data_IF_781538344617
#
_entry.id   IF_781538344617
#
_cell.length_a   1.000
_cell.length_b   1.000
_cell.length_c   1.000
_cell.angle_alpha   90.00
_cell.angle_beta   90.00
_cell.angle_gamma   90.00
#
_symmetry.space_group_name_H-M   'P 1'
#
loop_
_entity.id
_entity.type
_entity.pdbx_description
1 polymer ?
#
# COMPACT_ATOMS: atom_id res chain seq x y z
N UNK A 1 -18.74 23.84 11.70
CA UNK A 1 -19.42 22.62 11.59
C UNK A 1 -18.40 21.85 12.40
N UNK A 2 -18.38 21.25 13.83
CA UNK A 2 -16.98 20.66 14.00
C UNK A 2 -17.53 19.43 13.65
N UNK A 3 -16.68 18.90 13.03
CA UNK A 3 -16.28 17.10 12.55
C UNK A 3 -15.86 16.72 13.76
N UNK A 4 -16.43 16.47 14.99
CA UNK A 4 -15.41 15.70 15.90
C UNK A 4 -16.23 14.00 15.58
N UNK A 5 -15.78 13.67 14.28
CA UNK A 5 -15.56 11.87 14.84
C UNK A 5 -14.91 11.72 15.57
N UNK A 6 -15.43 11.00 16.74
CA UNK A 6 -13.90 10.49 18.14
C UNK A 6 -12.92 9.63 17.43
N UNK A 7 -11.83 10.43 18.14
CA UNK A 7 -10.86 9.63 17.83
C UNK A 7 -10.57 8.52 17.84
N UNK A 8 -11.58 7.57 18.60
CA UNK A 8 -11.57 5.83 18.66
C UNK A 8 -12.61 5.51 17.59
N UNK A 9 -13.09 6.33 16.99
CA UNK A 9 -14.03 5.37 15.56
C UNK A 9 -12.85 5.53 14.31
N UNK A 10 -11.92 6.33 13.80
CA UNK A 10 -11.40 6.60 13.51
C UNK A 10 -10.08 5.81 13.45
N UNK A 11 -9.51 5.10 14.44
CA UNK A 11 -8.47 4.13 14.55
C UNK A 11 -9.06 3.04 14.66
N UNK A 12 -10.34 2.81 14.60
CA UNK A 12 -11.07 1.34 14.58
C UNK A 12 -11.64 0.98 12.99
N UNK A 13 -11.99 1.96 12.04
CA UNK A 13 -11.41 1.86 10.53
C UNK A 13 -10.14 1.76 10.40
N UNK A 14 -9.01 2.58 10.86
CA UNK A 14 -8.01 2.00 9.97
C UNK A 14 -7.48 1.19 10.61
N UNK A 15 -7.40 0.48 11.88
CA UNK A 15 -7.30 -0.77 12.06
C UNK A 15 -7.61 -1.87 11.24
N UNK A 16 -9.14 -1.78 11.04
CA UNK A 16 -9.73 -2.82 10.27
C UNK A 16 -9.67 -2.61 8.58
N UNK A 17 -9.38 -1.69 7.90
CA UNK A 17 -8.55 -0.98 6.60
C UNK A 17 -6.95 -1.91 6.26
N UNK A 18 -5.95 -1.79 7.51
CA UNK A 18 -5.50 -2.20 7.47
C UNK A 18 -4.94 -3.68 7.75
N UNK A 19 -5.71 -4.73 7.94
CA UNK A 19 -5.88 -5.81 7.70
C UNK A 19 -6.55 -6.40 6.48
N UNK A 20 -7.70 -5.81 5.81
CA UNK A 20 -7.95 -5.42 4.70
C UNK A 20 -7.39 -5.56 3.44
N UNK A 21 -6.72 -4.24 3.63
CA UNK A 21 -5.53 -3.90 2.51
C UNK A 21 -4.44 -5.27 2.51
N UNK A 22 -3.74 -5.46 3.68
CA UNK A 22 -2.82 -6.94 3.77
C UNK A 22 -3.26 -8.02 3.24
N UNK A 23 -4.84 -8.38 3.30
CA UNK A 23 -5.46 -9.64 2.63
C UNK A 23 -5.62 -9.28 0.97
N UNK A 24 -6.06 -8.03 0.51
CA UNK A 24 -6.48 -7.52 -0.99
C UNK A 24 -4.50 -7.66 -1.12
N UNK A 25 -3.93 -6.98 -0.89
CA UNK A 25 -2.25 -7.23 -1.50
C UNK A 25 -1.72 -8.21 -1.59
N UNK A 26 -2.24 -8.95 -0.78
CA UNK A 26 -1.32 -10.54 -0.61
C UNK A 26 -1.99 -11.20 -1.97
N UNK A 27 -3.86 -11.00 -2.00
CA UNK A 27 -4.17 -11.54 -3.05
C UNK A 27 -3.75 -11.33 -4.31
N UNK A 28 -3.93 -9.41 -4.27
CA UNK A 28 -3.69 -9.17 -5.97
C UNK A 28 -1.91 -9.43 -6.49
N UNK A 29 -1.12 -9.39 -5.79
CA UNK A 29 0.30 -9.51 -5.52
C UNK A 29 0.40 -10.71 -6.37
N UNK A 30 0.06 -11.97 -5.86
CA UNK A 30 0.16 -13.68 -6.44
C UNK A 30 -0.36 -13.29 -7.60
N UNK A 31 -1.05 -12.43 -8.55
CA UNK A 31 -1.59 -12.64 -9.53
C UNK A 31 -0.39 -11.91 -10.76
N UNK A 32 0.47 -11.07 -10.16
CA UNK A 32 1.43 -11.15 -10.42
C UNK A 32 2.39 -11.84 -11.44
N UNK A 33 2.33 -13.22 -10.74
CA UNK A 33 3.23 -14.21 -10.94
C UNK A 33 2.27 -15.46 -12.04
N UNK A 34 1.40 -14.65 -12.46
CA UNK A 34 0.84 -15.62 -13.83
C UNK A 34 0.42 -14.26 -14.63
N UNK A 35 1.43 -14.92 -15.59
CA UNK A 35 1.06 -14.36 -16.92
C UNK A 35 -0.09 -13.51 -17.39
N UNK A 36 -0.87 -14.25 -17.64
CA UNK A 36 -1.98 -14.32 -18.25
C UNK A 36 -2.97 -13.48 -17.63
N UNK A 37 -2.90 -13.15 -16.12
CA UNK A 37 -3.35 -12.12 -15.40
C UNK A 37 -3.24 -11.05 -15.34
N UNK A 38 -1.65 -11.04 -15.21
CA UNK A 38 -0.63 -9.63 -14.91
C UNK A 38 -0.88 -8.94 -16.30
N UNK A 39 -0.81 -9.83 -17.27
CA UNK A 39 -1.00 -9.16 -18.71
C UNK A 39 -2.48 -8.59 -19.20
N UNK A 40 -3.32 -9.46 -18.34
CA UNK A 40 -4.76 -8.91 -18.81
C UNK A 40 -5.39 -7.07 -18.68
N UNK A 41 -5.96 -7.24 -19.95
CA UNK A 41 -6.07 -5.73 -20.32
C UNK A 41 -8.03 -6.01 -20.50
N UNK A 42 -8.51 -4.65 -20.78
CA UNK A 42 -10.11 -4.36 -20.69
C UNK A 42 -10.42 -4.66 -22.34
N UNK A 43 -9.08 -4.62 -23.40
CA UNK A 43 -9.55 -4.85 -24.73
C UNK A 43 -9.05 -6.39 -24.94
N UNK A 44 -8.33 -6.76 -23.73
CA UNK A 44 -7.77 -8.62 -24.40
C UNK A 44 -8.53 -9.21 -23.43
N UNK A 45 -8.97 -9.23 -22.19
CA UNK A 45 -10.00 -10.25 -21.54
C UNK A 45 -10.35 -9.97 -20.66
N UNK A 46 -11.49 -8.72 -20.72
CA UNK A 46 -12.28 -8.24 -19.61
C UNK A 46 -13.08 -8.53 -18.68
N UNK A 47 -13.22 -9.70 -18.86
CA UNK A 47 -13.64 -10.55 -17.53
C UNK A 47 -12.60 -11.03 -16.50
N UNK A 48 -11.46 -10.36 -16.90
CA UNK A 48 -10.13 -10.75 -16.00
C UNK A 48 -9.46 -9.38 -15.51
N UNK A 49 -9.76 -8.99 -16.50
CA UNK A 49 -9.10 -7.61 -16.33
C UNK A 49 -10.07 -6.64 -15.36
N UNK A 50 -10.88 -6.46 -15.68
CA UNK A 50 -12.11 -5.65 -14.73
C UNK A 50 -12.21 -6.19 -13.48
N UNK A 51 -12.00 -7.34 -12.62
CA UNK A 51 -11.99 -7.64 -10.96
C UNK A 51 -10.85 -7.46 -11.03
N UNK A 52 -9.46 -7.80 -11.51
CA UNK A 52 -8.48 -7.86 -10.69
C UNK A 52 -8.27 -5.78 -10.76
N UNK A 53 -8.46 -4.92 -11.55
CA UNK A 53 -8.18 -3.29 -11.62
C UNK A 53 -8.89 -3.02 -9.96
N UNK A 54 -10.76 -3.74 -10.21
CA UNK A 54 -11.08 -3.67 -8.89
C UNK A 54 -10.70 -3.74 -7.44
N UNK A 55 -10.37 -5.12 -7.68
CA UNK A 55 -8.93 -5.77 -6.66
C UNK A 55 -7.80 -4.14 -6.27
N UNK A 56 -7.09 -4.09 -7.19
CA UNK A 56 -6.39 -3.01 -6.62
C UNK A 56 -6.60 -1.57 -6.67
N UNK A 57 -7.92 -1.17 -6.71
CA UNK A 57 -8.41 0.36 -6.56
C UNK A 57 -8.58 -0.23 -5.36
N UNK A 58 -9.35 -1.24 -4.84
CA UNK A 58 -9.83 -1.87 -3.43
C UNK A 58 -8.48 -1.53 -2.38
N UNK A 59 -7.96 -1.83 -2.40
CA UNK A 59 -6.72 -2.11 -1.58
C UNK A 59 -6.11 -1.04 -1.55
N UNK A 60 -5.62 0.04 -2.53
CA UNK A 60 -5.11 1.05 -2.36
C UNK A 60 -6.44 2.25 -1.73
N UNK A 61 -7.63 2.12 -1.85
CA UNK A 61 -8.50 2.71 -1.27
C UNK A 61 -8.92 2.45 0.57
N UNK A 62 -8.64 0.94 0.74
CA UNK A 62 -8.07 0.73 2.31
C UNK A 62 -6.81 1.87 2.90
N UNK A 63 -6.03 1.70 2.05
CA UNK A 63 -4.58 2.71 2.54
C UNK A 63 -5.15 4.05 2.76
N UNK A 64 -5.92 4.66 2.15
CA UNK A 64 -6.48 6.16 2.25
C UNK A 64 -7.21 6.04 4.02
N UNK A 65 -7.24 5.27 4.79
CA UNK A 65 -8.01 5.31 5.96
C UNK A 65 -6.73 4.70 6.72
N UNK A 66 -5.72 4.28 6.53
CA UNK A 66 -4.48 3.89 7.01
C UNK A 66 -3.50 5.59 7.29
N UNK A 67 -3.42 5.89 6.09
CA UNK A 67 -2.25 6.92 5.86
C UNK A 67 -2.20 8.30 7.37
N UNK A 68 -3.23 8.85 7.32
CA UNK A 68 -3.29 9.61 8.56
C UNK A 68 -3.13 9.07 10.39
N UNK A 69 -3.32 7.94 10.21
CA UNK A 69 -3.62 6.94 11.31
C UNK A 69 -2.01 6.98 11.78
N UNK A 70 -0.95 6.08 10.86
CA UNK A 70 0.24 6.04 11.39
C UNK A 70 1.25 7.65 11.90
N UNK A 71 2.26 6.74 12.18
CA UNK A 71 3.26 8.01 12.68
C UNK A 71 4.18 8.64 11.34
N UNK A 72 3.82 9.85 10.88
CA UNK A 72 4.64 10.51 9.79
C UNK A 72 4.38 11.78 9.78
N UNK A 73 4.93 12.43 9.44
CA UNK A 73 5.30 14.22 9.32
C UNK A 73 4.35 14.67 8.46
N UNK A 74 3.38 15.72 8.03
CA UNK A 74 2.68 15.66 6.92
C UNK A 74 3.16 15.62 5.66
N UNK A 75 4.19 15.94 5.05
CA UNK A 75 4.39 15.99 4.19
C UNK A 75 4.98 14.43 3.35
N UNK A 76 5.35 13.22 4.27
CA UNK A 76 5.18 11.97 3.92
C UNK A 76 4.02 11.24 3.89
N UNK A 77 2.88 11.80 4.66
CA UNK A 77 1.60 11.58 4.59
C UNK A 77 1.15 12.59 3.01
N UNK A 78 1.85 13.27 2.23
CA UNK A 78 1.34 13.88 1.13
C UNK A 78 1.73 12.67 -0.17
N UNK A 79 3.35 12.34 0.41
CA UNK A 79 3.88 11.10 -0.38
C UNK A 79 2.97 9.68 -0.32
N UNK A 80 2.75 9.42 0.37
CA UNK A 80 1.95 8.41 0.64
C UNK A 80 0.53 8.45 -0.60
N UNK A 81 -0.58 9.68 -0.10
CA UNK A 81 -1.34 9.80 -1.03
C UNK A 81 -1.05 10.12 -2.11
N UNK A 82 -0.17 10.70 -2.90
CA UNK A 82 0.35 10.39 -4.10
C UNK A 82 0.59 9.19 -4.64
N UNK A 83 1.08 8.82 -3.74
CA UNK A 83 1.65 6.96 -4.54
C UNK A 83 0.15 6.34 -4.88
N UNK A 84 -1.08 6.62 -3.78
CA UNK A 84 -1.92 5.46 -4.20
C UNK A 84 -2.77 6.32 -5.34
N UNK A 85 -2.50 7.65 -5.48
CA UNK A 85 -3.36 8.13 -6.83
C UNK A 85 -2.52 8.01 -7.84
N UNK A 86 -1.37 7.96 -8.22
CA UNK A 86 -0.51 6.92 -8.74
C UNK A 86 -1.11 5.64 -9.53
N UNK A 87 -0.60 5.12 -8.61
CA UNK A 87 -0.95 3.29 -8.59
C UNK A 87 -2.55 2.90 -9.10
N UNK A 88 -3.54 3.55 -8.29
CA UNK A 88 -4.46 3.58 -8.63
C UNK A 88 -5.14 4.15 -10.56
N UNK A 89 -4.29 5.67 -10.71
CA UNK A 89 -4.42 5.66 -12.11
C UNK A 89 -3.51 4.87 -13.37
N UNK A 90 -2.58 4.47 -12.71
CA UNK A 90 -1.42 3.30 -13.66
C UNK A 90 -2.72 2.33 -13.91
N UNK A 91 -3.63 1.30 -12.13
CA UNK A 91 -4.24 0.47 -12.46
C UNK A 91 -5.30 0.29 -13.75
N UNK A 92 -5.56 1.65 -13.47
CA UNK A 92 -6.46 2.33 -14.84
C UNK A 92 -6.60 2.48 -16.25
N UNK A 93 -5.37 3.13 -16.43
CA UNK A 93 -4.80 3.13 -17.86
C UNK A 93 -4.06 1.36 -18.41
N UNK A 94 -4.21 0.51 -17.68
CA UNK A 94 -3.73 -0.68 -17.85
C UNK A 94 -5.34 -1.58 -18.20
N UNK A 95 -6.21 -0.91 -17.72
CA UNK A 95 -7.41 -1.90 -17.51
C UNK A 95 -7.81 -1.28 -18.99
N UNK A 96 -7.40 0.07 -19.77
CA UNK A 96 -7.58 0.52 -20.86
C UNK A 96 -6.98 0.55 -22.11
N UNK A 97 -5.94 -0.85 -21.41
CA UNK A 97 -4.75 -0.87 -22.91
C UNK A 97 -3.99 -0.27 -23.16
N UNK A 98 -3.10 0.75 -22.21
CA UNK A 98 -2.62 1.86 -22.31
C UNK A 98 -0.96 0.53 -22.57
N UNK A 99 -0.27 0.96 -23.03
CA UNK A 99 1.11 0.38 -23.11
C UNK A 99 1.84 0.70 -21.83
N UNK A 100 2.48 -0.90 -21.82
CA UNK A 100 3.23 -0.76 -20.06
C UNK A 100 4.48 0.67 -20.31
N UNK A 101 5.59 0.75 -21.45
CA UNK A 101 6.25 1.61 -21.66
C UNK A 101 5.50 3.05 -21.19
N UNK A 102 3.99 3.18 -21.33
CA UNK A 102 3.78 4.86 -21.11
C UNK A 102 3.44 4.79 -19.17
N UNK A 103 2.53 3.55 -19.00
CA UNK A 103 2.38 3.67 -17.65
C UNK A 103 2.98 3.21 -15.84
N UNK A 104 4.16 1.91 -16.87
CA UNK A 104 5.06 1.52 -15.80
C UNK A 104 5.90 2.83 -15.04
N UNK A 105 6.84 3.12 -15.76
CA UNK A 105 7.47 4.77 -14.92
C UNK A 105 6.37 5.55 -14.42
N UNK A 106 5.23 5.81 -14.80
CA UNK A 106 4.53 6.23 -13.51
C UNK A 106 4.50 5.72 -12.61
N UNK A 107 4.43 4.75 -12.72
CA UNK A 107 4.10 3.64 -11.39
C UNK A 107 5.16 3.32 -10.86
N UNK A 108 6.55 3.57 -11.35
CA UNK A 108 7.41 3.55 -10.46
C UNK A 108 8.19 4.65 -9.58
N UNK A 109 7.22 5.99 -10.52
CA UNK A 109 7.53 7.08 -9.49
C UNK A 109 6.82 7.11 -8.34
N UNK A 110 5.25 6.43 -8.24
CA UNK A 110 4.94 6.70 -7.25
C UNK A 110 5.59 5.22 -6.02
N UNK A 111 6.01 4.16 -6.84
CA UNK A 111 7.09 3.48 -5.38
C UNK A 111 8.02 3.96 -4.69
N UNK A 112 8.82 5.53 -5.10
CA UNK A 112 9.38 6.41 -4.49
C UNK A 112 8.69 7.44 -3.83
N UNK A 113 7.43 7.50 -3.95
CA UNK A 113 6.41 8.54 -3.18
C UNK A 113 5.94 6.72 -1.91
N UNK A 114 5.94 6.07 -1.99
CA UNK A 114 5.50 4.92 -1.16
C UNK A 114 6.69 4.37 -0.24
N UNK A 115 7.86 4.14 -0.76
CA UNK A 115 9.01 3.70 -0.03
C UNK A 115 9.52 4.73 0.89
N UNK A 116 9.06 6.46 0.43
CA UNK A 116 9.35 7.07 1.47
C UNK A 116 8.41 7.40 2.55
N UNK A 117 7.10 7.62 2.45
CA UNK A 117 6.18 7.34 3.14
C UNK A 117 6.81 6.19 4.34
N UNK A 118 6.58 4.98 3.94
CA UNK A 118 6.84 3.68 4.51
C UNK A 118 8.03 4.20 5.66
N UNK A 119 9.35 4.23 4.78
CA UNK A 119 10.35 4.14 5.76
C UNK A 119 9.80 5.45 6.65
N UNK A 120 9.40 6.42 6.40
CA UNK A 120 9.40 7.84 7.59
C UNK A 120 8.35 6.78 8.44
N UNK A 121 7.20 6.27 8.36
CA UNK A 121 6.48 5.50 9.53
C UNK A 121 7.36 4.47 10.06
N UNK A 122 8.26 3.67 9.38
CA UNK A 122 8.96 2.87 10.25
C UNK A 122 9.93 3.16 10.93
N UNK A 123 10.50 4.97 10.90
CA UNK A 123 11.77 5.15 11.50
C UNK A 123 10.78 5.62 12.61
N UNK A 124 10.08 6.08 12.42
CA UNK A 124 8.84 6.43 14.02
C UNK A 124 8.35 5.57 14.67
N UNK A 125 8.28 4.05 13.93
CA UNK A 125 7.65 2.50 15.19
C UNK A 125 9.20 1.76 15.65
N UNK A 126 8.70 0.71 16.56
CA UNK A 126 9.58 0.28 16.61
C UNK A 126 9.52 -1.52 16.72
N UNK A 127 10.46 -2.01 16.78
CA UNK A 127 10.16 -3.31 16.31
C UNK A 127 9.82 -4.12 15.27
N UNK A 128 9.30 -5.00 15.01
CA UNK A 128 9.07 -6.05 13.13
C UNK A 128 8.39 -4.67 12.13
N UNK A 129 7.30 -3.78 12.80
CA UNK A 129 6.94 -2.50 11.79
C UNK A 129 8.44 -2.22 11.39
N UNK A 130 9.00 -1.93 11.96
CA UNK A 130 9.84 -0.67 11.44
C UNK A 130 10.83 -1.54 10.84
N UNK A 131 11.34 -2.43 11.30
CA UNK A 131 12.38 -3.47 10.23
C UNK A 131 12.06 -3.87 8.55
N UNK A 132 10.48 -4.48 9.02
CA UNK A 132 9.76 -4.79 7.79
C UNK A 132 9.46 -3.48 6.99
N UNK A 133 9.19 -2.56 7.37
CA UNK A 133 9.08 -1.35 6.34
C UNK A 133 10.32 -0.45 5.84
N UNK A 134 11.31 -0.94 6.58
CA UNK A 134 12.59 -0.10 6.31
C UNK A 134 13.29 -1.16 5.25
N UNK A 135 12.92 -2.44 5.25
CA UNK A 135 13.23 -3.65 3.96
C UNK A 135 12.81 -3.37 2.91
N UNK A 136 10.95 -2.96 3.02
CA UNK A 136 10.15 -2.66 2.02
C UNK A 136 10.23 -1.48 1.62
N UNK A 137 10.28 -0.40 2.13
CA UNK A 137 11.05 0.79 1.05
C UNK A 137 12.23 0.57 0.58
N UNK A 138 13.44 -0.10 1.05
CA UNK A 138 14.22 -0.23 0.10
C UNK A 138 14.44 -0.97 -1.23
N UNK A 139 13.38 -2.20 -0.85
CA UNK A 139 12.79 -2.85 -1.82
C UNK A 139 12.26 -1.73 -3.43
N UNK A 140 11.05 -1.66 -2.71
CA UNK A 140 10.20 -0.58 -4.29
C UNK A 140 11.15 0.73 -4.21
N UNK A 141 12.33 1.15 -3.35
CA UNK A 141 13.24 1.93 -3.99
C UNK A 141 14.01 1.79 -5.11
N UNK A 142 14.82 0.21 -4.43
CA UNK A 142 15.89 0.23 -5.95
C UNK A 142 15.05 -0.74 -6.88
N UNK A 143 13.73 -1.40 -7.20
CA UNK A 143 12.83 -1.45 -7.82
C UNK A 143 12.37 -0.45 -9.00
N UNK A 144 12.36 0.46 -8.65
CA UNK A 144 12.03 1.84 -9.08
C UNK A 144 13.32 2.40 -10.37
N UNK A 145 14.56 1.97 -9.53
CA UNK A 145 15.71 2.55 -10.69
C UNK A 145 16.09 0.97 -11.28
N UNK A 146 15.62 -0.21 -11.44
CA UNK A 146 16.28 -1.24 -12.24
C UNK A 146 15.30 -1.72 -13.30
N UNK A 147 13.94 -1.82 -13.04
CA UNK A 147 12.88 -2.46 -13.74
C UNK A 147 13.13 -2.57 -15.05
N UNK A 148 14.67 -2.00 -15.60
CA UNK A 148 13.99 -1.87 -16.73
C UNK A 148 15.46 -3.15 -17.44
N UNK A 149 15.91 -3.73 -16.15
CA UNK A 149 16.73 -4.99 -16.00
C UNK A 149 15.90 -5.78 -16.68
N UNK A 150 16.52 -6.64 -17.87
CA UNK A 150 15.71 -8.33 -17.62
C UNK A 150 16.00 -8.74 -16.10
N UNK A 151 14.87 -9.95 -15.90
CA UNK A 151 14.76 -10.45 -14.72
C UNK A 151 14.50 -9.45 -13.72
N UNK A 152 14.78 -8.28 -13.44
CA UNK A 152 14.46 -7.42 -12.14
C UNK A 152 13.15 -7.74 -11.62
N UNK A 153 11.96 -7.99 -12.56
CA UNK A 153 11.11 -8.56 -11.86
C UNK A 153 11.20 -9.68 -9.96
N UNK A 154 12.76 -10.47 -10.43
CA UNK A 154 12.79 -10.90 -9.38
C UNK A 154 13.28 -10.48 -7.52
N UNK A 155 13.61 -8.83 -8.48
CA UNK A 155 13.95 -8.26 -7.01
C UNK A 155 12.33 -7.43 -6.42
N UNK A 156 11.35 -7.87 -7.02
CA UNK A 156 10.13 -7.27 -6.76
C UNK A 156 9.40 -8.04 -5.37
N UNK A 157 10.01 -9.89 -5.85
CA UNK A 157 8.84 -10.92 -5.22
C UNK A 157 9.31 -10.84 -3.45
N UNK A 158 10.56 -10.18 -3.36
CA UNK A 158 10.05 -9.87 -1.59
C UNK A 158 9.13 -8.76 -1.23
N UNK A 159 8.93 -7.81 -2.05
CA UNK A 159 7.18 -7.36 -1.66
C UNK A 159 6.25 -8.01 -1.72
N UNK A 160 6.10 -9.21 -2.37
CA UNK A 160 4.95 -10.24 -2.36
C UNK A 160 4.86 -10.66 -0.86
N UNK A 161 5.37 -10.46 -0.03
CA UNK A 161 5.50 -11.02 0.98
C UNK A 161 5.58 -9.82 2.36
N UNK A 162 6.84 -8.72 2.13
CA UNK A 162 6.92 -7.09 2.68
C UNK A 162 5.68 -6.72 2.85
N UNK A 163 5.07 -5.82 2.15
CA UNK A 163 3.89 -5.30 1.69
C UNK A 163 2.81 -5.61 2.51
N UNK A 164 2.01 -6.97 1.96
CA UNK A 164 0.90 -7.78 3.15
C UNK A 164 1.45 -7.81 4.44
N UNK A 165 2.45 -8.45 4.80
CA UNK A 165 2.98 -8.10 6.28
C UNK A 165 3.34 -6.77 6.84
N UNK A 166 3.64 -6.04 6.34
CA UNK A 166 3.95 -4.29 6.73
C UNK A 166 2.31 -3.45 7.27
N UNK A 167 1.33 -4.63 6.18
CA UNK A 167 -0.46 -3.52 6.86
C UNK A 167 -0.56 -4.36 7.82
N UNK A 168 -0.06 -5.54 7.84
CA UNK A 168 -0.74 -6.15 8.83
C UNK A 168 -0.30 -6.04 10.13
N UNK A 169 1.21 -6.23 9.99
CA UNK A 169 1.34 -5.51 11.49
C UNK A 169 0.98 -3.67 11.61
N UNK A 170 0.87 -3.04 10.74
CA UNK A 170 0.61 -1.85 10.85
C UNK A 170 -1.01 -1.65 11.60
N UNK A 171 -1.53 -3.29 11.54
CA UNK A 171 -2.90 -2.82 11.65
C UNK A 171 -3.09 -3.37 13.43
N UNK A 172 -1.80 -4.61 13.49
CA UNK A 172 -1.53 -4.86 14.99
C UNK A 172 -1.25 -3.84 15.62
N UNK A 173 -0.14 -2.75 15.29
CA UNK A 173 -0.28 -1.49 15.90
C UNK A 173 -1.15 -0.26 16.40
N UNK A 174 -2.14 -0.32 15.18
CA UNK A 174 -2.58 1.20 15.83
C UNK A 174 -4.04 0.57 16.63
N UNK A 175 -4.42 -1.57 16.60
CA UNK A 175 -5.04 -1.66 17.81
C UNK A 175 -4.21 -1.90 19.09
N UNK A 176 -2.93 -1.86 19.29
CA UNK A 176 -2.47 -1.77 20.65
C UNK A 176 -2.79 0.04 20.96
N UNK A 177 -2.23 0.51 20.16
CA UNK A 177 -2.90 1.97 20.56
C UNK A 177 -4.05 2.31 21.17
N UNK A 178 -5.09 1.62 20.02
CA UNK A 178 -6.46 1.80 20.82
C UNK A 178 -6.77 1.31 22.46
N UNK A 179 -6.01 -0.11 22.60
CA UNK A 179 -6.65 -0.22 23.54
C UNK A 179 -5.18 0.48 24.64
N UNK A 180 -3.97 0.96 24.92
CA UNK A 180 -3.40 1.56 25.47
C UNK A 180 -4.36 3.05 25.93
N UNK A 181 -4.93 3.35 25.08
CA UNK A 181 -5.57 5.03 25.07
C UNK A 181 -7.15 4.73 25.98
N UNK A 182 -7.51 3.61 25.71
CA UNK A 182 -8.72 2.82 26.58
C UNK A 182 -8.68 2.89 28.15
N UNK A 183 -7.37 2.10 28.29
CA UNK A 183 -7.09 2.31 29.73
C UNK A 183 -6.98 3.48 30.35
N UNK A 184 -6.02 4.41 29.37
CA UNK A 184 -5.44 5.48 29.92
C UNK A 184 -6.47 6.68 30.89
N UNK A 185 -7.77 6.62 29.62
CA UNK A 185 -8.76 7.09 29.52
C UNK A 185 -9.84 6.54 30.99
N UNK A 186 -9.64 5.68 31.59
CA UNK A 186 -10.12 5.00 32.47
C UNK A 186 -9.48 5.25 34.12
N UNK A 187 -8.36 5.36 34.03
CA UNK A 187 -7.64 6.00 35.05
C UNK A 187 -7.58 7.05 35.37
N UNK A 188 -7.90 8.42 34.97
CA UNK A 188 -8.28 9.83 34.40
C UNK A 188 -9.72 10.13 35.13
#
# INVERSE_FOLDING_TARGET
MSWHFSSLNRVTSATTAAYLASVLFAIHLVTYLIPVLRDATGLTAPLIAEPLTILAVAEHLCIFLIIPALPAPDWARIAGYGWLVVDIASDIMQLNGTPRENYLPLRYGGHISAALWILLVSLNTTGALRIIGILLALDLAIYSFIAFIPLSFLLLLPSLILLPLWLALSGRFLARKKTGDAIAKKHQ
#
